data_IF_354453313154
#
_entry.id   IF_354453313154
#
_cell.length_a   1.000
_cell.length_b   1.000
_cell.length_c   1.000
_cell.angle_alpha   90.00
_cell.angle_beta   90.00
_cell.angle_gamma   90.00
#
_symmetry.space_group_name_H-M   'P 1'
#
loop_
_entity.id
_entity.type
_entity.pdbx_description
1 polymer ?
#
# COMPACT_ATOMS: atom_id res chain seq x y z
N UNK A 1 -2.97 71.56 -72.13
CA UNK A 1 -4.31 71.19 -71.03
C UNK A 1 -3.92 69.29 -70.98
N UNK A 2 -3.11 69.14 -69.83
CA UNK A 2 -2.60 69.57 -68.60
C UNK A 2 -1.28 68.82 -67.89
N UNK A 3 -0.79 69.84 -67.57
CA UNK A 3 0.19 69.37 -66.15
C UNK A 3 0.73 67.89 -65.95
N UNK A 4 2.25 67.49 -66.09
CA UNK A 4 3.16 67.44 -65.31
C UNK A 4 2.84 66.41 -63.72
N UNK A 5 3.48 65.25 -64.07
CA UNK A 5 3.73 64.46 -62.67
C UNK A 5 4.99 64.07 -62.90
N UNK A 6 6.46 64.31 -62.53
CA UNK A 6 7.71 63.63 -61.99
C UNK A 6 7.65 63.82 -60.98
N UNK A 7 8.12 62.33 -60.63
CA UNK A 7 9.33 61.63 -59.11
C UNK A 7 9.23 60.47 -59.16
N UNK A 8 10.65 60.27 -59.46
CA UNK A 8 11.84 59.60 -58.81
C UNK A 8 11.59 58.24 -58.11
N UNK A 9 11.92 57.09 -58.50
CA UNK A 9 11.88 56.24 -57.69
C UNK A 9 13.83 56.30 -57.03
N UNK A 10 13.56 55.73 -55.82
CA UNK A 10 13.76 54.22 -55.66
C UNK A 10 13.30 53.83 -54.13
N UNK A 11 13.02 52.34 -54.07
CA UNK A 11 13.27 51.21 -52.82
C UNK A 11 13.04 51.85 -51.55
N UNK A 12 11.61 51.30 -51.05
CA UNK A 12 11.56 50.67 -49.80
C UNK A 12 11.38 49.09 -49.79
N UNK A 13 12.10 48.18 -49.71
CA UNK A 13 12.45 46.90 -49.40
C UNK A 13 12.10 47.37 -48.09
N UNK A 14 10.77 47.12 -47.15
CA UNK A 14 10.77 46.43 -46.02
C UNK A 14 8.96 46.39 -46.05
N UNK A 15 8.27 45.54 -45.62
CA UNK A 15 7.20 44.87 -45.06
C UNK A 15 7.14 43.52 -44.89
N UNK A 16 7.78 42.83 -45.04
CA UNK A 16 7.48 40.92 -44.99
C UNK A 16 7.52 40.84 -43.31
N UNK A 17 6.97 41.17 -42.56
CA UNK A 17 6.56 40.60 -41.05
C UNK A 17 6.99 38.93 -41.18
N UNK A 18 8.38 38.64 -41.87
CA UNK A 18 8.90 37.57 -41.17
C UNK A 18 9.08 37.51 -39.96
N UNK A 19 8.20 37.20 -39.11
CA UNK A 19 8.56 36.34 -37.64
C UNK A 19 7.98 35.21 -37.64
N UNK A 20 7.91 34.58 -38.74
CA UNK A 20 7.98 32.96 -38.15
C UNK A 20 8.48 32.65 -37.11
N UNK A 21 8.60 32.88 -36.00
CA UNK A 21 9.46 32.31 -34.59
C UNK A 21 9.17 30.88 -34.73
N UNK A 22 10.33 30.58 -35.53
CA UNK A 22 10.13 28.79 -35.14
C UNK A 22 10.38 28.76 -33.78
N UNK A 23 9.27 27.63 -33.52
CA UNK A 23 9.70 27.34 -31.78
C UNK A 23 10.85 27.12 -31.48
N UNK A 24 11.50 27.90 -30.55
CA UNK A 24 13.05 27.76 -30.49
C UNK A 24 13.43 26.24 -29.98
N UNK A 25 14.24 25.37 -29.83
CA UNK A 25 14.51 24.41 -29.25
C UNK A 25 14.58 24.24 -27.72
N UNK A 26 14.34 25.33 -27.09
CA UNK A 26 14.49 25.59 -25.63
C UNK A 26 12.80 25.18 -25.28
N UNK A 27 11.78 25.34 -26.08
CA UNK A 27 10.54 25.84 -25.28
C UNK A 27 10.38 24.48 -25.91
N UNK A 28 10.72 23.46 -26.79
CA UNK A 28 10.34 21.76 -26.93
C UNK A 28 10.79 21.44 -25.79
N UNK A 29 12.03 21.71 -25.03
CA UNK A 29 12.78 21.11 -23.44
C UNK A 29 11.89 21.62 -22.50
N UNK A 30 11.44 23.12 -22.90
CA UNK A 30 10.58 23.23 -21.42
C UNK A 30 9.52 22.97 -21.65
N UNK A 31 8.27 22.13 -22.92
CA UNK A 31 7.55 21.93 -22.87
C UNK A 31 7.72 20.11 -22.08
N UNK A 32 8.35 19.17 -22.54
CA UNK A 32 8.87 18.07 -22.63
C UNK A 32 8.96 18.28 -20.70
N UNK A 33 9.86 18.61 -19.76
CA UNK A 33 10.02 19.50 -18.37
C UNK A 33 8.32 19.53 -17.91
N UNK A 34 7.82 20.10 -18.12
CA UNK A 34 7.04 20.51 -18.04
C UNK A 34 5.70 18.88 -17.89
N UNK A 35 5.52 18.84 -18.89
CA UNK A 35 5.14 17.42 -19.44
C UNK A 35 5.28 16.06 -18.13
N UNK A 36 6.69 16.18 -17.84
CA UNK A 36 7.00 15.32 -17.37
C UNK A 36 7.02 15.14 -15.55
N UNK A 37 6.71 16.87 -15.04
CA UNK A 37 6.38 17.22 -13.94
C UNK A 37 4.98 17.05 -13.16
N UNK A 38 4.18 16.81 -14.80
CA UNK A 38 2.66 16.50 -14.80
C UNK A 38 2.09 14.95 -14.50
N UNK A 39 2.84 14.55 -15.21
CA UNK A 39 3.14 12.99 -15.40
C UNK A 39 3.36 12.34 -14.01
N UNK A 40 4.37 12.87 -13.38
CA UNK A 40 5.05 12.61 -11.85
C UNK A 40 3.82 12.99 -10.86
N UNK A 41 2.96 14.18 -11.01
CA UNK A 41 2.02 14.98 -9.87
C UNK A 41 0.94 13.73 -10.27
N UNK A 42 0.70 13.09 -11.60
CA UNK A 42 -0.29 12.26 -11.54
C UNK A 42 -0.27 11.43 -11.04
N UNK A 43 0.77 10.36 -11.58
CA UNK A 43 1.17 8.97 -10.79
C UNK A 43 1.63 8.92 -9.44
N UNK A 44 1.72 10.10 -8.62
CA UNK A 44 1.69 10.82 -7.19
C UNK A 44 0.15 10.28 -6.67
N UNK A 45 -0.90 10.89 -7.67
CA UNK A 45 -2.67 10.95 -6.74
C UNK A 45 -2.94 9.42 -7.40
N UNK A 46 -2.41 8.77 -8.71
CA UNK A 46 -2.85 7.35 -8.59
C UNK A 46 -1.87 6.49 -7.19
N UNK A 47 -0.68 6.18 -7.29
CA UNK A 47 -0.31 5.82 -5.96
C UNK A 47 -0.76 5.99 -4.00
N UNK A 48 -1.05 7.25 -4.44
CA UNK A 48 -1.89 7.83 -3.45
C UNK A 48 -2.95 7.47 -2.93
N UNK A 49 -3.67 7.09 -4.25
CA UNK A 49 -5.25 6.50 -4.07
C UNK A 49 -5.25 5.06 -4.10
N UNK A 50 -4.32 4.06 -4.42
CA UNK A 50 -4.32 2.55 -4.60
C UNK A 50 -3.15 2.29 -3.56
N UNK A 51 -2.74 3.22 -2.57
CA UNK A 51 -2.17 2.57 -0.95
C UNK A 51 -3.62 3.21 -0.46
N UNK A 52 -3.85 4.13 -0.36
CA UNK A 52 -5.43 4.45 0.49
C UNK A 52 -6.60 3.62 0.19
N UNK A 53 -6.60 3.01 -0.62
CA UNK A 53 -7.20 1.60 -0.97
C UNK A 53 -6.92 0.43 -0.57
N UNK A 54 -5.75 -0.05 -0.72
CA UNK A 54 -5.26 -1.03 -0.05
C UNK A 54 -5.41 -0.64 1.54
N UNK A 55 -4.95 0.54 2.04
CA UNK A 55 -5.29 0.35 3.88
C UNK A 55 -6.36 0.49 3.80
N UNK A 56 -7.38 0.68 3.29
CA UNK A 56 -8.81 0.42 3.64
C UNK A 56 -9.49 -0.85 3.69
N UNK A 57 -9.24 -2.12 2.15
CA UNK A 57 -8.99 -3.13 2.26
C UNK A 57 -8.64 -3.97 3.64
N UNK A 58 -6.78 -3.54 3.59
CA UNK A 58 -6.63 -4.12 4.96
C UNK A 58 -7.55 -3.81 6.51
N UNK A 59 -7.50 -2.86 6.68
CA UNK A 59 -7.73 -2.42 7.71
C UNK A 59 -9.53 -3.14 7.65
N UNK A 60 -10.57 -3.01 6.72
CA UNK A 60 -11.62 -3.72 6.78
C UNK A 60 -11.35 -5.28 7.05
N UNK A 61 -10.68 -5.85 6.16
CA UNK A 61 -10.15 -7.00 7.13
C UNK A 61 -9.58 -7.27 8.30
N UNK A 62 -8.67 -6.57 8.87
CA UNK A 62 -8.05 -6.32 10.35
C UNK A 62 -9.80 -6.60 10.86
N UNK A 63 -10.12 -5.87 10.91
CA UNK A 63 -11.74 -5.22 11.96
C UNK A 63 -12.53 -6.58 11.72
N UNK A 64 -12.79 -7.25 10.89
CA UNK A 64 -13.57 -8.57 10.70
C UNK A 64 -12.74 -9.55 11.36
N UNK A 65 -11.44 -10.05 11.20
CA UNK A 65 -10.86 -11.12 12.01
C UNK A 65 -10.90 -10.50 13.22
N UNK A 66 -10.81 -9.25 13.56
CA UNK A 66 -10.65 -9.24 15.25
C UNK A 66 -12.12 -9.24 15.69
N UNK A 67 -12.98 -8.80 15.27
CA UNK A 67 -14.62 -8.65 14.98
C UNK A 67 -14.85 -10.44 15.70
N UNK A 68 -14.41 -11.35 14.47
CA UNK A 68 -14.86 -12.51 14.54
C UNK A 68 -14.00 -13.69 15.66
N UNK A 69 -12.80 -12.91 15.88
CA UNK A 69 -11.96 -13.65 17.08
C UNK A 69 -13.01 -13.67 18.27
N UNK A 70 -12.73 -12.25 18.33
CA UNK A 70 -13.58 -11.75 19.54
C UNK A 70 -15.29 -12.56 20.21
N UNK A 71 -15.78 -12.87 19.15
CA UNK A 71 -17.16 -13.24 19.00
C UNK A 71 -16.81 -14.92 18.95
N UNK A 72 -16.02 -15.34 18.26
CA UNK A 72 -16.00 -16.89 18.46
C UNK A 72 -14.82 -17.44 20.22
N UNK A 73 -14.11 -16.38 20.52
CA UNK A 73 -13.19 -16.32 21.91
C UNK A 73 -14.51 -16.37 23.16
N UNK A 74 -15.71 -15.52 22.85
CA UNK A 74 -16.25 -15.00 23.76
C UNK A 74 -17.91 -16.56 23.51
N UNK A 75 -18.24 -17.14 22.44
CA UNK A 75 -18.99 -18.51 22.17
C UNK A 75 -18.08 -19.54 22.87
N UNK A 76 -16.52 -19.83 22.46
CA UNK A 76 -16.14 -20.95 22.47
C UNK A 76 -16.09 -20.65 24.58
N UNK A 77 -15.61 -19.87 25.39
CA UNK A 77 -15.58 -19.62 26.68
C UNK A 77 -17.53 -20.17 27.14
N UNK A 78 -18.18 -20.07 26.69
CA UNK A 78 -19.58 -20.36 27.14
C UNK A 78 -19.61 -21.98 26.71
N UNK A 79 -19.21 -22.11 25.77
CA UNK A 79 -19.31 -23.45 25.10
C UNK A 79 -18.39 -24.14 26.17
N UNK A 80 -17.13 -23.88 26.59
CA UNK A 80 -16.75 -24.79 27.69
C UNK A 80 -16.99 -24.80 28.86
N UNK A 81 -17.57 -23.76 29.53
CA UNK A 81 -18.57 -23.77 30.69
C UNK A 81 -19.62 -24.92 30.48
N UNK A 82 -20.11 -24.69 29.28
CA UNK A 82 -21.18 -25.36 29.00
C UNK A 82 -20.85 -27.48 29.37
N UNK A 83 -19.91 -27.73 28.38
CA UNK A 83 -18.94 -29.06 28.66
C UNK A 83 -18.53 -29.08 30.01
N UNK A 84 -17.77 -28.72 30.97
CA UNK A 84 -17.42 -28.53 32.21
C UNK A 84 -18.99 -28.78 33.09
N UNK A 85 -19.88 -28.01 32.37
CA UNK A 85 -21.03 -28.59 33.54
C UNK A 85 -21.82 -29.51 32.89
N UNK A 86 -21.88 -29.91 32.03
CA UNK A 86 -22.21 -30.87 31.39
C UNK A 86 -21.34 -32.43 32.00
N UNK A 87 -20.30 -32.44 31.82
CA UNK A 87 -19.38 -33.58 32.44
C UNK A 87 -19.75 -33.36 33.80
N UNK A 88 -19.56 -32.53 34.85
CA UNK A 88 -20.05 -32.99 35.58
C UNK A 88 -21.29 -32.73 36.33
N UNK A 89 -22.10 -32.97 35.64
CA UNK A 89 -22.95 -33.39 35.87
C UNK A 89 -23.33 -34.99 35.34
N UNK A 90 -22.68 -35.74 34.49
CA UNK A 90 -22.54 -36.77 34.02
C UNK A 90 -21.46 -37.89 35.38
N UNK A 91 -21.06 -36.92 35.95
CA UNK A 91 -19.76 -37.71 36.25
C UNK A 91 -19.24 -37.02 38.17
N UNK A 92 -19.21 -37.80 38.94
CA UNK A 92 -19.15 -37.25 40.53
C UNK A 92 -17.21 -36.54 40.46
N UNK A 93 -16.89 -36.50 39.28
CA UNK A 93 -15.35 -35.77 38.96
C UNK A 93 -15.78 -34.36 40.32
N UNK A 94 -14.62 -34.15 41.15
CA UNK A 94 -14.16 -32.80 41.37
C UNK A 94 -14.08 -31.73 40.11
N UNK A 95 -14.63 -30.45 40.31
CA UNK A 95 -14.50 -29.63 39.56
C UNK A 95 -13.71 -29.02 38.81
N UNK A 96 -12.00 -29.20 39.38
CA UNK A 96 -11.04 -29.42 38.67
C UNK A 96 -10.37 -30.37 37.96
N UNK A 97 -10.86 -31.18 38.06
CA UNK A 97 -10.66 -32.29 36.61
C UNK A 97 -11.85 -32.40 35.64
N UNK A 98 -13.05 -31.87 35.35
CA UNK A 98 -13.18 -31.28 34.69
C UNK A 98 -13.29 -30.15 33.66
N UNK A 99 -12.62 -29.27 34.81
CA UNK A 99 -12.04 -27.94 34.09
C UNK A 99 -10.69 -28.47 33.55
N UNK A 100 -10.37 -29.34 33.68
CA UNK A 100 -8.55 -30.37 33.22
C UNK A 100 -8.56 -30.64 31.98
N UNK A 101 -9.84 -31.62 31.95
CA UNK A 101 -10.41 -32.02 30.84
C UNK A 101 -10.34 -31.61 29.72
N UNK A 102 -11.31 -30.81 30.12
CA UNK A 102 -12.11 -29.95 28.96
C UNK A 102 -10.84 -28.54 28.36
N UNK A 103 -10.25 -28.21 29.35
CA UNK A 103 -9.13 -27.41 28.78
C UNK A 103 -7.67 -27.88 28.40
N UNK A 104 -7.68 -29.15 28.76
CA UNK A 104 -6.24 -29.57 28.21
C UNK A 104 -6.98 -30.10 26.85
N UNK A 105 -7.87 -30.76 26.31
CA UNK A 105 -8.36 -31.09 24.89
C UNK A 105 -8.90 -30.16 24.07
N UNK A 106 -8.92 -28.84 24.52
CA UNK A 106 -8.65 -27.36 23.95
C UNK A 106 -7.64 -26.66 23.70
N UNK A 107 -6.56 -26.98 24.65
CA UNK A 107 -5.26 -26.41 25.04
C UNK A 107 -4.40 -27.67 23.66
N UNK A 108 -4.41 -28.81 23.84
CA UNK A 108 -3.87 -29.94 23.00
C UNK A 108 -4.38 -29.70 21.51
N UNK A 109 -5.64 -28.98 21.29
CA UNK A 109 -6.49 -28.58 19.59
C UNK A 109 -5.84 -27.56 19.17
N UNK A 110 -5.89 -26.50 20.19
CA UNK A 110 -5.17 -25.14 20.11
C UNK A 110 -4.43 -25.13 19.97
N UNK A 111 -2.82 -25.80 20.48
CA UNK A 111 -1.45 -26.08 20.49
C UNK A 111 -1.23 -26.53 19.17
N UNK A 112 -1.89 -27.76 19.11
CA UNK A 112 -1.97 -28.64 17.57
C UNK A 112 -1.77 -27.13 16.14
N UNK A 113 -2.94 -26.17 16.18
CA UNK A 113 -3.13 -25.39 14.90
C UNK A 113 -1.78 -24.40 15.58
N UNK A 114 -1.59 -24.00 16.92
CA UNK A 114 -0.74 -22.72 16.79
C UNK A 114 0.82 -23.17 16.25
N UNK A 115 1.13 -24.65 16.59
CA UNK A 115 2.60 -25.12 16.01
C UNK A 115 1.99 -25.26 14.74
N UNK A 116 1.09 -25.34 14.09
CA UNK A 116 1.14 -25.39 12.48
C UNK A 116 1.05 -24.46 11.88
N UNK A 117 0.75 -22.95 12.30
CA UNK A 117 0.58 -21.45 11.96
C UNK A 117 2.11 -21.13 12.28
N UNK A 118 2.90 -21.38 13.18
CA UNK A 118 4.06 -21.50 13.62
C UNK A 118 5.25 -21.91 12.55
N UNK A 119 4.83 -23.28 12.06
CA UNK A 119 5.53 -23.63 11.21
C UNK A 119 5.79 -23.38 9.63
N UNK A 120 4.57 -22.87 9.61
CA UNK A 120 4.15 -22.13 8.27
C UNK A 120 4.72 -20.69 8.41
N UNK A 121 4.81 -20.01 9.16
CA UNK A 121 4.87 -18.98 9.18
C UNK A 121 6.78 -18.88 9.57
N UNK A 122 7.78 -19.77 9.92
CA UNK A 122 9.07 -20.39 9.67
C UNK A 122 9.22 -20.51 8.41
N UNK A 123 8.66 -21.68 7.49
CA UNK A 123 8.93 -21.85 6.10
C UNK A 123 8.89 -21.30 5.42
N UNK A 124 7.59 -20.00 4.96
CA UNK A 124 7.45 -18.90 4.53
C UNK A 124 8.79 -17.50 4.65
N UNK A 125 9.41 -17.68 5.00
CA UNK A 125 10.24 -16.88 5.51
C UNK A 125 9.91 -15.13 5.38
N UNK A 126 8.72 -14.61 5.51
CA UNK A 126 8.06 -13.27 5.15
C UNK A 126 8.98 -12.41 5.21
N UNK A 127 10.46 -11.88 5.55
CA UNK A 127 11.08 -11.06 4.94
C UNK A 127 12.42 -12.01 4.75
N UNK A 128 12.47 -12.53 3.52
CA UNK A 128 13.83 -13.19 3.20
C UNK A 128 15.34 -12.53 3.23
N UNK A 129 16.18 -12.98 4.09
CA UNK A 129 17.32 -12.48 4.85
C UNK A 129 18.24 -11.26 3.78
N UNK A 130 17.74 -11.65 2.44
CA UNK A 130 18.04 -10.98 1.29
C UNK A 130 17.41 -9.58 1.36
N UNK A 131 15.80 -9.59 1.34
CA UNK A 131 15.59 -8.20 1.31
C UNK A 131 15.75 -7.59 2.47
N UNK A 132 16.04 -7.97 4.08
CA UNK A 132 16.00 -7.26 5.01
C UNK A 132 17.78 -6.99 5.12
N UNK A 133 18.60 -7.66 4.45
CA UNK A 133 19.90 -7.32 3.71
C UNK A 133 19.99 -6.08 2.85
N UNK A 134 19.23 -6.05 1.94
CA UNK A 134 18.86 -4.92 0.88
C UNK A 134 18.54 -3.67 1.26
N UNK A 135 17.53 -4.04 2.39
CA UNK A 135 17.20 -2.96 3.30
C UNK A 135 18.54 -2.38 4.10
N UNK A 136 19.06 -2.96 4.57
CA UNK A 136 20.54 -2.58 5.90
C UNK A 136 20.91 -2.22 4.76
N UNK A 137 21.43 -2.41 3.72
CA UNK A 137 22.24 -1.83 2.95
C UNK A 137 21.76 -0.13 2.26
N UNK A 138 20.60 -0.09 1.91
CA UNK A 138 19.88 1.04 1.89
C UNK A 138 20.05 2.15 2.55
N UNK A 139 19.95 1.88 3.89
CA UNK A 139 19.76 2.47 4.82
C UNK A 139 21.13 3.10 5.65
N UNK A 140 22.22 1.94 5.13
CA UNK A 140 23.94 2.49 5.48
C UNK A 140 24.25 3.03 4.25
N UNK A 141 23.82 3.21 3.18
CA UNK A 141 23.95 4.17 1.91
C UNK A 141 23.79 5.44 2.01
N UNK A 142 22.61 6.25 2.56
CA UNK A 142 22.12 6.95 2.43
C UNK A 142 22.26 7.66 4.24
N UNK A 143 23.03 7.09 4.81
CA UNK A 143 23.19 7.52 6.30
C UNK A 143 25.18 7.87 6.32
N UNK A 144 25.31 7.02 5.34
CA UNK A 144 27.37 7.74 5.03
C UNK A 144 26.95 8.70 3.93
N UNK A 145 26.00 8.87 3.06
CA UNK A 145 26.32 10.35 3.08
C UNK A 145 26.16 11.67 3.15
N UNK A 146 25.89 11.92 4.47
CA UNK A 146 25.71 12.65 4.91
C UNK A 146 26.58 13.12 6.15
#
# INVERSE_FOLDING_TARGET
MATDFRSDRPASANSLPESNSAPSMTHLVSGIITDAQDLMKQQLALFRTEVKEDVRKTKQAVISLVTGLALVSVGGTLLSFMLVYALQATTELPLWGCFGAVGGLLAAGGGLVFYGALRKFNEFNPLPDESARALKENVQWITQQR
#
